data_IF_793530524280
#
_entry.id   IF_793530524280
#
_cell.length_a   1.000
_cell.length_b   1.000
_cell.length_c   1.000
_cell.angle_alpha   90.00
_cell.angle_beta   90.00
_cell.angle_gamma   90.00
#
_symmetry.space_group_name_H-M   'P 1'
#
loop_
_entity.id
_entity.type
_entity.pdbx_description
1 polymer ?
#
# COMPACT_ATOMS: atom_id res chain seq x y z
N UNK A 1 -0.38 23.25 14.48
CA UNK A 1 0.38 21.74 14.51
C UNK A 1 1.27 21.49 13.83
N UNK A 2 2.41 20.75 14.60
CA UNK A 2 3.24 20.26 13.11
C UNK A 2 3.14 19.10 13.33
N UNK A 3 3.06 18.57 11.80
CA UNK A 3 2.75 17.40 11.35
C UNK A 3 4.33 16.51 11.61
N UNK A 4 4.32 15.61 12.37
CA UNK A 4 5.48 14.83 12.71
C UNK A 4 5.52 13.50 11.76
N UNK A 5 6.82 14.10 10.92
CA UNK A 5 7.06 13.20 9.65
C UNK A 5 7.89 12.08 10.46
N UNK A 6 7.46 10.93 10.08
CA UNK A 6 8.26 9.66 10.80
C UNK A 6 8.96 9.11 9.46
N UNK A 7 10.01 9.05 9.17
CA UNK A 7 10.89 8.87 8.16
C UNK A 7 11.25 6.92 8.06
N UNK A 8 11.40 5.86 8.27
CA UNK A 8 11.83 5.00 7.87
C UNK A 8 13.32 4.74 6.72
N UNK A 9 14.30 5.47 7.78
CA UNK A 9 15.15 5.02 6.99
C UNK A 9 15.78 3.43 6.33
N UNK A 10 16.54 3.03 4.80
CA UNK A 10 17.06 1.06 4.91
C UNK A 10 17.95 1.59 5.61
N UNK A 11 18.51 0.22 6.39
CA UNK A 11 19.72 0.08 6.75
C UNK A 11 19.83 -1.27 6.81
N UNK A 12 19.66 -2.41 6.45
CA UNK A 12 20.11 -3.51 5.26
C UNK A 12 19.21 -4.59 5.05
N UNK A 13 19.24 -5.44 4.15
CA UNK A 13 19.19 -6.62 3.19
C UNK A 13 17.83 -7.31 3.72
N UNK A 14 17.56 -6.91 5.11
CA UNK A 14 15.70 -7.50 5.61
C UNK A 14 14.88 -5.47 5.99
N UNK A 15 14.12 -5.67 5.29
CA UNK A 15 13.39 -4.58 5.52
C UNK A 15 12.08 -5.31 6.56
N UNK A 16 12.03 -5.66 7.73
CA UNK A 16 11.70 -5.58 9.09
C UNK A 16 12.25 -3.98 9.92
N UNK A 17 11.47 -3.22 9.76
CA UNK A 17 12.07 -1.94 10.92
C UNK A 17 10.92 -2.70 12.27
N UNK A 18 11.64 -3.36 12.99
CA UNK A 18 10.97 -3.22 14.22
C UNK A 18 11.62 -1.88 14.77
N UNK A 19 10.81 -1.19 15.25
CA UNK A 19 10.89 -0.05 15.91
C UNK A 19 10.86 -0.48 17.59
N UNK A 20 12.28 -0.19 17.58
CA UNK A 20 13.04 -1.10 19.11
C UNK A 20 12.31 -0.11 19.81
N UNK A 21 11.25 -0.18 20.33
CA UNK A 21 10.20 0.29 21.69
C UNK A 21 10.65 -0.43 22.91
N UNK A 22 11.75 -0.51 23.92
CA UNK A 22 11.54 -1.15 24.96
C UNK A 22 10.01 -0.77 25.27
N UNK A 23 8.73 -1.80 25.49
CA UNK A 23 7.83 -2.17 25.69
C UNK A 23 6.42 -1.65 25.10
N UNK A 24 5.84 -2.16 24.80
CA UNK A 24 4.64 -2.03 23.46
C UNK A 24 5.03 -1.80 22.22
N UNK A 25 4.06 -2.88 21.47
CA UNK A 25 3.95 -2.85 19.97
C UNK A 25 3.67 -1.49 19.69
N UNK A 26 4.77 -0.66 19.03
CA UNK A 26 4.03 1.26 18.60
C UNK A 26 3.17 0.62 17.56
N UNK A 27 2.14 1.26 17.71
CA UNK A 27 1.15 1.41 16.76
C UNK A 27 1.24 3.06 16.41
N UNK A 28 1.26 2.89 15.54
CA UNK A 28 1.50 3.88 14.57
C UNK A 28 -0.02 4.14 13.94
N UNK A 29 -0.23 5.73 14.49
CA UNK A 29 -1.57 5.75 13.94
C UNK A 29 -1.17 6.89 12.36
N UNK A 30 -2.35 6.35 11.87
CA UNK A 30 -2.60 7.04 10.13
C UNK A 30 -2.48 8.34 10.42
N UNK A 31 -3.08 8.94 11.14
CA UNK A 31 -3.06 10.82 11.24
C UNK A 31 -2.05 11.20 10.37
N UNK A 32 -0.84 10.62 10.49
CA UNK A 32 0.62 11.52 10.23
C UNK A 32 1.01 10.11 9.25
N UNK A 33 1.24 11.18 7.84
CA UNK A 33 2.00 10.46 6.82
C UNK A 33 3.48 9.33 7.30
N UNK A 34 3.23 8.26 7.22
CA UNK A 34 4.14 6.80 7.58
C UNK A 34 5.08 6.97 6.00
N UNK A 35 6.37 7.52 5.93
CA UNK A 35 7.33 7.35 4.90
C UNK A 35 7.69 5.84 4.99
N UNK A 36 7.78 4.77 4.21
CA UNK A 36 8.57 3.19 4.04
C UNK A 36 9.12 3.93 3.03
N UNK A 37 10.88 3.09 3.10
CA UNK A 37 11.52 3.00 1.88
C UNK A 37 10.78 2.09 0.78
N UNK A 38 11.34 2.59 -0.62
CA UNK A 38 10.87 2.07 -2.20
C UNK A 38 11.29 0.32 -1.52
N UNK A 39 10.64 0.00 -3.03
CA UNK A 39 10.95 -1.31 -3.40
C UNK A 39 12.32 -1.83 -3.63
N UNK A 40 13.81 -2.58 -3.24
CA UNK A 40 14.24 -3.14 -3.82
C UNK A 40 14.61 -3.83 -5.49
N UNK A 41 13.82 -4.16 -5.43
CA UNK A 41 14.10 -5.50 -6.77
C UNK A 41 12.63 -4.72 -7.29
N UNK A 42 12.29 -4.31 -8.47
CA UNK A 42 10.98 -4.62 -9.41
C UNK A 42 10.56 -5.16 -9.64
N UNK A 43 11.09 -6.24 -9.91
CA UNK A 43 11.06 -7.54 -10.24
C UNK A 43 10.21 -8.31 -9.89
N UNK A 44 10.06 -8.47 -8.54
CA UNK A 44 9.24 -9.18 -7.41
C UNK A 44 9.71 -8.39 -6.23
N UNK A 45 8.41 -8.10 -5.40
CA UNK A 45 8.30 -7.46 -3.74
C UNK A 45 6.94 -8.38 -3.17
N UNK A 46 6.65 -7.79 -1.75
CA UNK A 46 5.98 -8.22 -1.29
C UNK A 46 5.59 -7.24 -0.26
N UNK A 47 4.10 -6.21 -0.10
CA UNK A 47 4.38 -5.57 0.90
C UNK A 47 3.39 -6.40 1.94
N UNK A 48 3.95 -5.67 3.20
CA UNK A 48 2.28 -6.61 4.47
C UNK A 48 2.32 -5.52 5.27
N UNK A 49 0.99 -5.28 5.49
CA UNK A 49 0.30 -4.49 6.43
C UNK A 49 -0.92 -5.18 7.23
N UNK A 50 -0.46 -4.89 8.93
CA UNK A 50 -1.52 -5.16 9.80
C UNK A 50 -1.96 -3.13 10.18
N UNK A 51 -3.54 -3.52 9.90
CA UNK A 51 -4.44 -2.10 9.96
C UNK A 51 -5.11 -2.37 10.60
N UNK A 52 -5.65 -1.02 11.48
CA UNK A 52 -7.37 -1.21 12.07
C UNK A 52 -7.88 0.51 11.05
N UNK A 53 -9.04 0.36 10.56
CA UNK A 53 -9.53 1.63 10.02
C UNK A 53 -10.40 2.08 11.14
N UNK A 54 -10.61 3.65 11.30
CA UNK A 54 -11.98 4.02 12.07
C UNK A 54 -13.31 4.58 10.56
N UNK A 55 -12.64 4.90 9.74
CA UNK A 55 -13.38 4.66 8.58
C UNK A 55 -13.74 3.73 7.87
N UNK A 56 -14.56 3.96 6.82
CA UNK A 56 -15.43 2.78 5.83
C UNK A 56 -14.33 2.65 4.63
N UNK A 57 -14.26 4.25 4.12
CA UNK A 57 -13.76 4.20 2.87
C UNK A 57 -12.09 5.27 3.23
N UNK A 58 -11.57 5.15 2.21
CA UNK A 58 -10.25 6.41 2.01
C UNK A 58 -9.21 5.75 1.51
N UNK A 59 -8.43 5.95 0.99
CA UNK A 59 -7.19 5.82 0.81
C UNK A 59 -6.01 5.41 1.74
N UNK A 60 -5.46 4.75 1.81
CA UNK A 60 -4.55 4.07 2.92
C UNK A 60 -2.71 4.47 2.19
N UNK A 61 -2.82 3.67 1.40
CA UNK A 61 -1.12 4.14 0.84
C UNK A 61 -1.28 4.23 -0.51
N UNK A 62 -0.07 4.91 -0.78
CA UNK A 62 0.06 5.62 -2.43
C UNK A 62 1.53 5.45 -2.49
N UNK A 63 1.64 4.76 -4.11
CA UNK A 63 3.51 4.60 -4.50
C UNK A 63 3.03 5.05 -5.86
N UNK A 64 4.08 6.06 -5.96
CA UNK A 64 4.24 7.09 -7.19
C UNK A 64 5.40 6.12 -8.09
N UNK A 65 5.26 6.00 -9.41
CA UNK A 65 5.99 5.90 -9.86
C UNK A 65 7.04 6.92 -10.47
N UNK A 66 7.99 6.37 -11.45
CA UNK A 66 8.53 7.66 -11.72
C UNK A 66 8.25 8.23 -13.05
N UNK A 67 7.60 7.57 -13.60
CA UNK A 67 7.04 8.13 -14.86
C UNK A 67 5.43 8.71 -14.30
N UNK A 68 5.42 10.04 -14.64
CA UNK A 68 4.67 11.26 -13.65
C UNK A 68 3.07 10.48 -13.60
N UNK A 69 2.41 9.71 -14.34
CA UNK A 69 1.00 9.56 -14.74
C UNK A 69 1.25 8.13 -14.38
N UNK A 70 1.78 7.36 -13.42
CA UNK A 70 2.13 5.95 -13.14
C UNK A 70 1.57 5.75 -11.56
N UNK A 71 0.71 5.03 -11.00
CA UNK A 71 0.91 5.01 -9.07
C UNK A 71 -0.30 3.77 -9.03
N UNK A 72 0.40 3.06 -7.65
CA UNK A 72 -0.28 2.38 -6.93
C UNK A 72 -0.55 2.81 -5.54
N UNK A 73 -2.79 2.61 -5.56
CA UNK A 73 -2.65 2.74 -4.40
C UNK A 73 -3.64 1.51 -3.76
N UNK A 74 -3.59 1.38 -2.56
CA UNK A 74 -4.33 0.81 -1.75
C UNK A 74 -5.55 1.74 -0.88
N UNK A 75 -6.94 1.14 -0.97
CA UNK A 75 -8.15 2.15 -0.42
C UNK A 75 -8.84 0.73 -0.04
N UNK A 76 -9.48 1.25 0.87
CA UNK A 76 -10.73 0.98 1.40
C UNK A 76 -11.53 1.58 1.00
N UNK A 77 -13.05 0.80 0.41
CA UNK A 77 -14.60 0.85 0.33
C UNK A 77 -15.04 0.52 0.97
N UNK A 78 -17.03 0.20 1.41
CA UNK A 78 -17.50 -0.49 1.44
C UNK A 78 -17.51 -1.84 1.78
N UNK A 79 -17.02 -2.44 2.59
CA UNK A 79 -17.26 -3.85 2.15
C UNK A 79 -16.27 -4.47 1.09
N UNK A 80 -15.18 -3.66 0.68
CA UNK A 80 -13.96 -3.94 -0.25
C UNK A 80 -12.83 -3.26 0.12
N UNK A 81 -11.74 -4.21 0.03
CA UNK A 81 -10.40 -3.55 -0.18
C UNK A 81 -10.24 -3.79 -1.43
N UNK A 82 -9.50 -2.72 -1.74
CA UNK A 82 -8.62 -2.69 -3.46
C UNK A 82 -7.84 -2.26 -3.79
N UNK A 83 -6.85 -2.77 -4.59
CA UNK A 83 -5.74 -2.13 -4.90
C UNK A 83 -6.08 -1.63 -6.11
N UNK A 84 -5.46 -0.57 -6.78
CA UNK A 84 -5.72 -0.07 -7.87
C UNK A 84 -4.16 0.38 -8.62
N UNK A 85 -3.98 -0.14 -9.55
CA UNK A 85 -3.07 0.56 -10.81
C UNK A 85 -3.40 1.69 -11.84
N UNK A 86 -3.01 2.44 -11.91
CA UNK A 86 -3.92 3.77 -12.79
C UNK A 86 -1.85 4.05 -13.41
N UNK A 87 -2.14 4.30 -15.32
CA UNK A 87 -0.57 4.70 -15.61
C UNK A 87 -0.94 5.63 -16.59
N UNK A 88 -2.11 6.90 -16.14
CA UNK A 88 -2.87 7.71 -17.11
C UNK A 88 -3.27 7.39 -18.44
N UNK A 89 -3.22 6.24 -18.73
CA UNK A 89 -4.48 5.45 -20.29
C UNK A 89 -4.74 4.54 -19.97
N UNK A 90 -4.28 3.61 -18.75
CA UNK A 90 -5.82 2.58 -18.41
C UNK A 90 -5.57 2.36 -16.65
N UNK A 91 -6.72 1.91 -16.31
CA UNK A 91 -7.05 1.97 -14.77
C UNK A 91 -7.42 0.22 -15.03
N UNK A 92 -6.47 -0.15 -13.47
CA UNK A 92 -6.45 -1.60 -13.39
C UNK A 92 -6.57 -2.01 -12.19
N UNK A 93 -7.42 -2.94 -11.73
CA UNK A 93 -7.89 -2.94 -10.14
C UNK A 93 -8.13 -4.61 -10.06
N UNK A 94 -7.78 -4.66 -8.29
CA UNK A 94 -8.14 -6.49 -7.74
C UNK A 94 -8.62 -5.60 -6.46
N UNK A 95 -9.53 -6.44 -6.18
CA UNK A 95 -10.42 -6.45 -5.20
C UNK A 95 -10.26 -7.74 -4.29
N UNK A 96 -11.12 -7.84 -3.06
CA UNK A 96 -11.30 -8.67 -1.60
C UNK A 96 -12.87 -8.00 -1.48
N UNK A 97 -13.58 -9.17 -0.95
CA UNK A 97 -15.02 -8.26 -0.77
C UNK A 97 -14.42 -8.69 0.82
N UNK A 98 -14.78 -7.84 1.82
CA UNK A 98 -14.85 -8.20 3.29
C UNK A 98 -15.95 -7.94 3.69
N UNK A 99 -16.05 -8.72 4.86
CA UNK A 99 -17.14 -7.96 5.80
C UNK A 99 -17.18 -6.39 6.22
N UNK A 100 -17.31 -6.07 7.38
CA UNK A 100 -17.63 -4.61 8.25
C UNK A 100 -16.33 -5.05 8.76
N UNK A 101 -15.19 -3.81 7.94
CA UNK A 101 -13.67 -3.86 8.67
C UNK A 101 -13.62 -2.91 9.58
N UNK A 102 -14.64 -1.75 10.08
CA UNK A 102 -14.50 -0.67 10.75
C UNK A 102 -14.00 -1.22 12.26
N UNK A 103 -12.95 -0.82 12.80
CA UNK A 103 -12.67 -1.33 14.04
C UNK A 103 -11.72 -2.59 14.04
N UNK A 104 -11.82 -2.78 13.20
CA UNK A 104 -11.00 -4.38 13.04
C UNK A 104 -10.21 -4.55 12.62
N UNK A 105 -8.92 -5.24 13.09
CA UNK A 105 -7.52 -5.62 12.74
C UNK A 105 -7.44 -6.48 11.20
N UNK A 106 -6.85 -5.96 10.48
CA UNK A 106 -7.13 -6.67 8.80
C UNK A 106 -5.34 -6.45 8.46
N UNK A 107 -4.76 -8.03 8.03
CA UNK A 107 -3.77 -8.51 7.57
C UNK A 107 -3.98 -8.13 6.23
N UNK A 108 -3.23 -7.39 5.31
CA UNK A 108 -3.05 -6.93 3.62
C UNK A 108 -1.81 -7.53 3.34
N UNK A 109 -2.20 -8.27 1.99
CA UNK A 109 -0.44 -8.63 1.63
C UNK A 109 -0.93 -7.86 -0.23
N UNK A 110 0.36 -7.02 -0.46
CA UNK A 110 0.08 -7.22 -2.16
C UNK A 110 1.32 -7.43 -2.50
N UNK A 111 1.25 -7.98 -3.34
CA UNK A 111 2.82 -8.79 -3.88
C UNK A 111 2.83 -8.60 -5.46
N UNK A 112 3.72 -8.89 -6.17
CA UNK A 112 4.57 -8.75 -7.57
C UNK A 112 5.01 -9.60 -7.79
N UNK A 113 5.37 -9.85 -8.70
CA UNK A 113 6.27 -11.31 -9.60
C UNK A 113 5.91 -10.91 -10.73
N UNK A 114 6.96 -10.44 -11.45
CA UNK A 114 7.09 -10.52 -13.22
C UNK A 114 6.96 -11.94 -13.71
N UNK A 115 7.06 -12.51 -13.35
CA UNK A 115 6.00 -14.09 -13.77
C UNK A 115 4.59 -13.90 -13.64
N UNK A 116 3.90 -13.11 -12.81
CA UNK A 116 3.02 -13.14 -12.45
C UNK A 116 2.62 -11.52 -12.49
N UNK A 117 1.08 -11.06 -12.24
CA UNK A 117 0.90 -9.89 -12.19
C UNK A 117 0.80 -9.45 -10.64
N UNK A 118 0.21 -8.41 -10.43
CA UNK A 118 -0.22 -7.63 -8.72
C UNK A 118 -0.67 -8.07 -8.26
N UNK A 119 -1.16 -8.93 -6.85
CA UNK A 119 -1.70 -9.68 -5.95
C UNK A 119 -2.35 -9.08 -4.93
N UNK A 120 -3.21 -9.06 -4.82
CA UNK A 120 -3.56 -8.81 -3.29
C UNK A 120 -4.41 -9.97 -2.41
N UNK A 121 -4.33 -9.95 -1.36
CA UNK A 121 -4.45 -11.04 -0.10
C UNK A 121 -5.05 -10.57 1.10
N UNK A 122 -6.10 -11.14 1.98
CA UNK A 122 -6.93 -10.39 2.62
C UNK A 122 -7.41 -11.46 3.78
N UNK A 123 -7.01 -11.21 5.06
CA UNK A 123 -6.83 -11.75 6.72
C UNK A 123 -6.72 -13.14 6.11
N UNK A 124 -5.37 -13.56 5.09
CA UNK A 124 -4.93 -15.07 5.04
C UNK A 124 -6.12 -15.80 3.84
N UNK A 125 -6.48 -15.14 3.04
CA UNK A 125 -7.62 -15.79 2.31
C UNK A 125 -7.01 -15.85 0.80
N UNK A 126 -7.31 -16.20 -0.23
CA UNK A 126 -6.97 -16.54 -1.01
C UNK A 126 -6.62 -15.78 -2.39
N UNK A 127 -5.05 -14.89 -2.70
CA UNK A 127 -4.54 -14.30 -3.04
C UNK A 127 -5.17 -14.02 -4.98
N UNK A 128 -6.17 -12.71 -4.87
CA UNK A 128 -6.27 -12.56 -6.21
C UNK A 128 -5.71 -11.79 -7.30
N UNK A 129 -5.50 -11.96 -8.67
CA UNK A 129 -4.82 -10.94 -9.04
C UNK A 129 -5.05 -10.11 -10.06
N UNK A 130 -4.53 -8.93 -10.38
CA UNK A 130 -5.24 -8.32 -11.19
C UNK A 130 -4.92 -8.48 -12.26
N UNK A 131 -6.11 -8.35 -13.37
CA UNK A 131 -6.07 -9.28 -14.26
C UNK A 131 -4.97 -8.14 -15.44
N UNK A 132 -4.01 -8.24 -16.03
CA UNK A 132 -3.13 -7.20 -16.75
C UNK A 132 -3.24 -7.20 -18.29
N UNK A 133 -4.29 -6.14 -18.38
CA UNK A 133 -4.69 -5.73 -20.05
C UNK A 133 -3.46 -4.98 -20.76
N UNK A 134 -2.34 -5.87 -21.45
CA UNK A 134 -1.24 -5.38 -22.34
C UNK A 134 -0.44 -4.62 -21.46
N UNK A 135 -0.72 -3.99 -20.47
CA UNK A 135 0.01 -2.66 -19.80
C UNK A 135 0.89 -3.21 -18.67
N UNK A 136 2.23 -2.90 -18.52
CA UNK A 136 2.97 -3.13 -17.76
C UNK A 136 2.36 -2.57 -16.43
N UNK A 137 2.37 -3.78 -15.92
CA UNK A 137 1.95 -3.49 -13.66
C UNK A 137 3.20 -3.27 -13.36
N UNK A 138 4.39 -3.59 -13.85
CA UNK A 138 6.06 -2.83 -12.93
C UNK A 138 6.11 -1.53 -12.45
N UNK A 139 6.63 -1.00 -10.83
CA UNK A 139 6.31 0.23 -10.29
C UNK A 139 8.04 0.34 -9.93
N UNK A 140 8.65 1.24 -10.24
CA UNK A 140 9.77 1.51 -10.08
C UNK A 140 10.24 2.70 -8.60
N UNK A 141 9.23 2.92 -8.17
CA UNK A 141 9.44 3.19 -6.77
C UNK A 141 10.59 4.61 -6.52
N UNK A 142 9.79 5.93 -6.80
CA UNK A 142 11.24 6.96 -6.56
C UNK A 142 11.62 6.89 -4.94
N UNK A 143 10.59 7.72 -4.36
CA UNK A 143 10.51 8.34 -3.11
C UNK A 143 10.53 7.38 -2.17
N UNK A 144 9.79 7.37 -1.13
CA UNK A 144 8.79 6.43 -0.62
C UNK A 144 7.59 6.10 -0.65
N UNK A 145 6.97 4.89 -0.80
CA UNK A 145 6.07 4.45 -0.34
C UNK A 145 5.22 4.97 0.83
N UNK A 146 4.16 5.88 0.72
CA UNK A 146 3.05 6.43 1.52
C UNK A 146 2.03 6.46 2.10
N UNK A 147 2.28 6.06 3.39
CA UNK A 147 0.78 5.06 4.24
C UNK A 147 0.03 6.00 5.18
N UNK A 148 -1.11 6.01 5.15
CA UNK A 148 -1.84 7.02 6.35
C UNK A 148 -2.69 8.02 5.58
N UNK A 149 -2.64 8.94 5.91
CA UNK A 149 -3.52 10.63 5.12
C UNK A 149 -2.74 10.88 4.03
N UNK A 150 -3.19 9.99 2.87
CA UNK A 150 -2.57 9.74 1.32
C UNK A 150 -3.82 10.61 0.42
N UNK A 151 -4.90 10.67 0.82
CA UNK A 151 -6.09 11.18 0.01
C UNK A 151 -5.66 12.53 -1.08
N UNK A 152 -5.20 13.50 -0.18
CA UNK A 152 -4.84 14.67 -0.78
C UNK A 152 -3.67 14.66 -1.87
N UNK A 153 -2.89 13.55 -1.48
CA UNK A 153 -1.74 12.91 -2.81
C UNK A 153 -2.92 12.74 -3.90
N UNK A 154 -3.53 12.69 -4.56
CA UNK A 154 -4.61 12.22 -5.58
C UNK A 154 -5.44 13.28 -6.10
N UNK A 155 -5.36 14.33 -5.19
CA UNK A 155 -6.08 15.55 -5.33
C UNK A 155 -5.56 16.60 -6.35
N UNK A 156 -4.31 16.60 -6.94
CA UNK A 156 -3.67 17.51 -7.37
C UNK A 156 -3.60 16.96 -9.30
N UNK A 157 -4.14 17.72 -9.94
CA UNK A 157 -4.51 17.45 -11.28
C UNK A 157 -3.37 18.83 -11.97
#
# INVERSE_FOLDING_TARGET
MGHVKINLAPFSAFNVFYNEGEGEEKILSLDNMIFAPCLKKTTSWTIKLVVKTENQDGALMVIKDYYRAKYLILMFEPYRVVVQLEDGICFMEVYHLVEHHVGEWMLINIDYDQDASIGLGVNGGPRKEMVASITDTTISCVDNIMIGDVAHLLSEK
#
